data_IF_153407474263
#
_entry.id   IF_153407474263
#
_cell.length_a   1.000
_cell.length_b   1.000
_cell.length_c   1.000
_cell.angle_alpha   90.00
_cell.angle_beta   90.00
_cell.angle_gamma   90.00
#
_symmetry.space_group_name_H-M   'P 1'
#
loop_
_entity.id
_entity.type
_entity.pdbx_description
1 polymer ?
#
# COMPACT_ATOMS: atom_id res chain seq x y z
N UNK A 1 11.97 6.21 -0.78
CA UNK A 1 10.88 5.42 -1.23
C UNK A 1 10.07 6.32 -1.99
N UNK A 2 9.45 6.35 -3.38
CA UNK A 2 8.52 6.72 -4.04
C UNK A 2 7.29 6.11 -4.32
N UNK A 3 6.25 7.02 -4.95
CA UNK A 3 5.50 6.18 -5.44
C UNK A 3 5.41 5.10 -5.79
N UNK A 4 6.10 4.67 -7.10
CA UNK A 4 6.39 3.91 -7.82
C UNK A 4 6.78 2.67 -6.77
N UNK A 5 7.91 2.68 -5.86
CA UNK A 5 8.13 1.72 -4.84
C UNK A 5 7.22 1.03 -4.25
N UNK A 6 6.00 1.89 -3.70
CA UNK A 6 5.12 1.68 -2.96
C UNK A 6 4.18 0.80 -3.74
N UNK A 7 3.97 1.05 -4.84
CA UNK A 7 3.08 0.36 -5.76
C UNK A 7 3.41 -0.72 -6.27
N UNK A 8 4.76 -0.97 -6.26
CA UNK A 8 5.75 -2.51 -7.02
C UNK A 8 5.48 -2.95 -5.78
N UNK A 9 5.72 -2.53 -4.51
CA UNK A 9 5.34 -3.46 -3.19
C UNK A 9 4.09 -3.83 -3.22
N UNK A 10 3.26 -3.10 -2.82
CA UNK A 10 1.85 -3.26 -2.94
C UNK A 10 1.10 -4.67 -4.02
N UNK A 11 2.01 -4.19 -5.45
CA UNK A 11 1.27 -5.40 -6.14
C UNK A 11 1.97 -6.73 -5.75
N UNK A 12 3.59 -6.66 -5.44
CA UNK A 12 4.26 -7.97 -5.04
C UNK A 12 4.10 -8.91 -4.05
N UNK A 13 2.87 -7.84 -3.15
CA UNK A 13 2.29 -8.41 -2.16
C UNK A 13 1.02 -9.01 -2.37
N UNK A 14 0.18 -8.84 -3.32
CA UNK A 14 -0.83 -8.96 -3.87
C UNK A 14 -1.91 -7.81 -3.54
N UNK A 15 -1.67 -6.88 -2.91
CA UNK A 15 -2.81 -5.65 -2.21
C UNK A 15 -3.96 -5.33 -3.57
N UNK A 16 -5.51 -4.97 -3.17
CA UNK A 16 -5.88 -4.43 -4.21
C UNK A 16 -5.76 -2.89 -3.83
N UNK A 17 -5.39 -2.63 -2.92
CA UNK A 17 -5.47 -0.84 -2.34
C UNK A 17 -4.11 -0.41 -2.30
N UNK A 18 -3.93 0.60 -2.51
CA UNK A 18 -2.50 1.64 -1.48
C UNK A 18 -3.54 2.75 -1.32
N UNK A 19 -3.15 2.71 -0.05
CA UNK A 19 -3.54 3.90 1.33
C UNK A 19 -2.41 4.71 1.34
N UNK A 20 -2.77 6.30 1.11
CA UNK A 20 -1.78 7.48 1.61
C UNK A 20 -2.47 8.50 2.12
N UNK A 21 -1.82 9.19 3.44
CA UNK A 21 -2.33 10.13 3.83
C UNK A 21 -1.47 10.75 4.60
N UNK A 22 -1.57 12.13 5.39
CA UNK A 22 -1.09 12.23 5.77
C UNK A 22 -1.13 12.26 7.20
N UNK A 23 0.22 11.97 8.16
CA UNK A 23 -0.12 11.38 9.62
C UNK A 23 -0.09 10.16 9.74
N UNK A 24 0.22 9.38 8.96
CA UNK A 24 -0.02 7.76 8.71
C UNK A 24 1.25 7.08 8.03
N UNK A 25 1.61 6.04 7.88
CA UNK A 25 2.34 5.26 7.36
C UNK A 25 1.52 4.97 5.96
N UNK A 26 1.98 5.04 4.39
CA UNK A 26 1.23 4.25 3.73
C UNK A 26 0.90 2.42 3.70
N UNK A 27 -0.30 2.42 3.86
CA UNK A 27 -0.72 1.37 4.14
C UNK A 27 -1.73 0.70 3.08
N UNK A 28 -1.54 -0.95 2.69
CA UNK A 28 -2.19 -1.71 1.48
C UNK A 28 -3.43 -2.29 1.99
N UNK A 29 -4.13 -2.46 1.11
CA UNK A 29 -5.42 -3.42 1.30
C UNK A 29 -5.01 -4.81 0.89
N UNK A 30 -4.97 -6.04 1.63
CA UNK A 30 -4.32 -7.38 1.39
C UNK A 30 -5.54 -8.27 1.92
N UNK A 31 -6.03 -9.21 1.03
CA UNK A 31 -7.44 -9.90 0.92
C UNK A 31 -8.47 -9.27 2.11
N UNK A 32 -8.85 -7.68 1.98
CA UNK A 32 -9.26 -7.29 2.43
C UNK A 32 -9.11 -6.56 3.64
N UNK A 33 -8.31 -6.90 4.28
CA UNK A 33 -7.82 -6.21 5.32
C UNK A 33 -6.80 -5.37 5.08
N UNK A 34 -6.68 -3.88 5.74
CA UNK A 34 -6.11 -2.97 5.81
C UNK A 34 -4.55 -2.64 6.89
N UNK A 35 -3.37 -3.11 6.51
CA UNK A 35 -2.36 -3.39 6.65
C UNK A 35 -0.80 -2.46 6.39
#
# INVERSE_FOLDING_TARGET
MTIDDLLRTAVAKGASDLHIKVGAYPMARISGNLI
#
